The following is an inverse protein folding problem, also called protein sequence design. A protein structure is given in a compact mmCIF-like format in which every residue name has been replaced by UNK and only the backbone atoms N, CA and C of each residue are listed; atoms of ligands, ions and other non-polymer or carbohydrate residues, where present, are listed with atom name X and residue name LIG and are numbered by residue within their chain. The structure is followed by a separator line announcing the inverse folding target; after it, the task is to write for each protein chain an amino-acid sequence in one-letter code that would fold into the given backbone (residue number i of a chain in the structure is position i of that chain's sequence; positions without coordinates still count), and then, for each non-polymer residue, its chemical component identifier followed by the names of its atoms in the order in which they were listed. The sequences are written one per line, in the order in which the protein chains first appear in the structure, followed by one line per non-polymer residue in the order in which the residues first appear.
data_IF_825133522792
#
_entry.id   IF_825133522792
#
_cell.length_a   1.000
_cell.length_b   1.000
_cell.length_c   1.000
_cell.angle_alpha   90.00
_cell.angle_beta   90.00
_cell.angle_gamma   90.00
#
_symmetry.space_group_name_H-M   'P 1'
#
loop_
_entity.id
_entity.type
_entity.pdbx_description
1 polymer ?
#
# COMPACT_ATOMS: atom_id res chain seq x y z
N UNK A 1 32.48 -2.29 18.45
CA UNK A 1 31.49 -2.68 19.53
C UNK A 1 31.04 -1.22 20.42
N UNK A 2 31.58 -0.30 20.38
CA UNK A 2 30.76 0.90 21.16
C UNK A 2 30.20 1.94 20.27
N UNK A 3 30.54 1.54 19.22
CA UNK A 3 29.82 2.52 18.16
C UNK A 3 28.59 1.63 17.16
N UNK A 4 28.82 0.45 17.45
CA UNK A 4 27.36 -0.56 17.20
C UNK A 4 26.36 -0.12 18.32
N UNK A 5 26.98 0.19 19.74
CA UNK A 5 25.75 0.28 20.48
C UNK A 5 25.20 1.41 20.12
N UNK A 6 26.00 2.50 20.48
CA UNK A 6 25.80 3.85 20.12
C UNK A 6 25.02 4.19 18.82
N UNK A 7 25.08 3.51 17.89
CA UNK A 7 24.34 3.69 16.91
C UNK A 7 22.93 2.85 16.86
N UNK A 8 22.85 1.95 17.49
CA UNK A 8 21.31 1.26 17.70
C UNK A 8 20.79 2.06 18.79
N UNK A 9 21.34 2.83 19.95
CA UNK A 9 20.98 3.52 20.93
C UNK A 9 20.29 4.88 20.35
N UNK A 10 21.24 5.49 19.10
CA UNK A 10 20.68 6.64 18.18
C UNK A 10 18.94 6.33 17.45
N UNK A 11 19.32 4.83 17.11
CA UNK A 11 18.19 4.90 16.31
C UNK A 11 17.08 4.57 17.30
N UNK A 12 17.07 3.59 18.60
CA UNK A 12 16.06 3.98 19.23
C UNK A 12 15.29 4.94 19.71
N UNK A 13 16.02 6.07 19.94
CA UNK A 13 15.94 7.45 19.94
C UNK A 13 14.98 8.07 18.86
N UNK A 14 15.57 7.83 17.85
CA UNK A 14 14.86 8.30 16.51
C UNK A 14 13.51 7.61 16.41
N UNK A 15 13.82 6.01 16.36
CA UNK A 15 12.51 5.39 16.70
C UNK A 15 10.79 6.13 17.04
N UNK A 16 11.48 6.42 18.84
CA UNK A 16 10.92 6.79 19.51
C UNK A 16 10.40 8.56 19.43
N UNK A 17 11.43 9.29 19.40
CA UNK A 17 10.37 10.25 18.63
C UNK A 17 10.08 11.02 17.65
N UNK A 18 10.27 9.56 16.60
CA UNK A 18 8.78 9.38 15.73
C UNK A 18 7.43 9.06 15.66
N UNK A 19 7.79 7.89 16.84
CA UNK A 19 6.35 7.47 17.04
C UNK A 19 5.81 8.34 18.02
N UNK A 20 6.49 9.03 18.45
CA UNK A 20 5.81 10.49 19.71
C UNK A 20 5.18 11.26 18.92
N UNK A 21 5.82 12.00 17.98
CA UNK A 21 5.57 12.85 17.15
C UNK A 21 4.31 12.65 16.17
N UNK A 22 4.50 10.98 15.81
CA UNK A 22 3.40 10.97 14.80
C UNK A 22 1.87 10.64 15.91
N UNK A 23 2.44 10.36 17.00
CA UNK A 23 1.12 10.41 18.32
C UNK A 23 0.80 11.64 18.37
N UNK A 24 1.45 12.86 18.73
CA UNK A 24 0.73 14.12 19.10
C UNK A 24 0.50 14.94 17.76
N UNK A 25 0.90 14.22 16.68
CA UNK A 25 0.06 14.70 15.54
C UNK A 25 -1.13 14.76 15.61
N UNK A 26 -1.32 13.28 15.51
CA UNK A 26 -2.33 12.32 15.48
C UNK A 26 -3.34 13.22 16.38
N UNK A 27 -2.94 13.19 17.36
CA UNK A 27 -3.95 13.94 18.50
C UNK A 27 -4.25 15.36 18.31
N UNK A 28 -3.53 16.04 17.75
CA UNK A 28 -3.18 17.60 17.52
C UNK A 28 -4.36 17.94 15.86
N UNK A 29 -4.83 17.00 15.57
CA UNK A 29 -5.34 16.59 14.70
C UNK A 29 -6.41 16.44 14.41
N UNK A 30 -6.85 15.84 15.93
CA UNK A 30 -8.44 15.11 16.26
C UNK A 30 -8.56 16.20 17.66
N UNK A 31 -8.16 17.14 17.66
CA UNK A 31 -8.63 18.47 19.07
C UNK A 31 -9.34 19.56 18.53
N UNK A 32 -10.34 18.91 17.89
CA UNK A 32 -11.80 19.90 17.08
C UNK A 32 -13.07 19.82 17.66
N UNK A 33 -13.94 20.22 18.81
CA UNK A 33 -15.21 19.96 19.06
C UNK A 33 -15.60 18.68 19.00
N UNK A 34 -15.91 17.44 18.38
CA UNK A 34 -15.79 15.97 18.37
C UNK A 34 -14.98 15.08 19.55
N UNK A 35 -13.73 15.98 19.61
CA UNK A 35 -13.04 15.05 20.34
C UNK A 35 -13.41 14.60 21.81
N UNK A 36 -14.62 15.30 22.44
CA UNK A 36 -15.41 14.64 23.73
C UNK A 36 -16.36 13.56 23.69
N UNK A 37 -16.75 13.39 22.23
CA UNK A 37 -17.71 12.06 22.01
C UNK A 37 -16.69 11.17 21.01
N UNK A 38 -15.98 11.13 20.22
CA UNK A 38 -15.01 10.22 20.02
C UNK A 38 -13.98 9.94 21.23
N UNK A 39 -13.94 10.62 21.76
CA UNK A 39 -12.82 10.17 23.09
C UNK A 39 -14.06 9.07 23.89
N UNK A 40 -14.97 9.88 24.41
CA UNK A 40 -16.25 9.10 24.75
C UNK A 40 -16.38 7.55 24.39
N UNK A 41 -16.54 7.19 23.00
CA UNK A 41 -16.36 5.60 22.56
C UNK A 41 -14.87 4.92 22.53
N UNK A 42 -13.77 5.68 22.39
CA UNK A 42 -12.38 5.06 22.56
C UNK A 42 -11.76 5.15 23.51
N UNK A 43 -12.41 6.18 24.80
CA UNK A 43 -12.02 6.15 25.96
C UNK A 43 -12.96 5.38 27.23
N UNK A 44 -14.22 5.23 26.70
CA UNK A 44 -14.97 4.05 27.64
C UNK A 44 -14.10 2.90 27.13
N UNK A 45 -13.88 2.35 25.96
CA UNK A 45 -13.25 1.12 25.99
C UNK A 45 -11.67 1.32 27.01
N UNK A 46 -11.04 2.24 26.07
CA UNK A 46 -9.62 2.21 26.60
C UNK A 46 -9.49 2.59 28.08
N UNK A 47 -9.95 3.16 28.50
CA UNK A 47 -10.29 4.27 30.33
C UNK A 47 -10.85 2.89 30.91
N UNK A 48 -11.76 1.96 30.24
CA UNK A 48 -12.40 1.63 31.36
C UNK A 48 -10.84 0.03 31.39
N UNK A 49 -10.25 -0.17 30.34
CA UNK A 49 -9.00 -1.60 30.24
C UNK A 49 -7.87 -0.39 30.99
N UNK A 50 -7.67 0.62 30.71
CA UNK A 50 -6.47 1.30 31.69
C UNK A 50 -7.18 1.70 32.96
N UNK A 51 -8.22 1.87 33.56
CA UNK A 51 -8.35 2.08 35.11
C UNK A 51 -8.07 0.95 35.57
N UNK A 52 -8.41 -0.22 34.74
CA UNK A 52 -8.37 -1.62 35.50
C UNK A 52 -7.15 -2.45 35.52
N UNK A 53 -6.18 -1.14 34.79
CA UNK A 53 -4.56 -2.05 34.48
C UNK A 53 -3.49 -0.98 35.25
N UNK A 54 -3.56 -0.17 35.38
CA UNK A 54 -2.20 0.49 36.21
C UNK A 54 -1.73 -0.71 37.10
N UNK A 55 -0.85 -1.16 36.90
CA UNK A 55 0.22 -2.13 37.74
C UNK A 55 -0.35 -3.45 37.46
N UNK A 56 -0.94 -3.96 37.07
CA UNK A 56 -1.67 -5.88 37.31
C UNK A 56 -1.24 -5.97 36.04
N UNK A 57 -0.28 -7.14 35.68
CA UNK A 57 0.08 -8.09 34.81
C UNK A 57 -0.87 -9.10 34.18
N UNK A 58 -2.16 -8.66 33.43
CA UNK A 58 -3.03 -9.59 32.85
C UNK A 58 -2.82 -10.97 32.67
N UNK A 59 -3.72 -11.98 33.39
CA UNK A 59 -3.29 -13.11 32.97
C UNK A 59 -4.01 -13.55 31.83
N UNK A 60 -3.72 -14.75 31.14
CA UNK A 60 -3.82 -15.09 30.06
C UNK A 60 -5.45 -15.29 29.26
N UNK A 61 -6.03 -15.35 30.45
CA UNK A 61 -7.30 -15.30 30.55
C UNK A 61 -8.17 -13.93 29.88
N UNK A 62 -7.85 -13.00 31.39
CA UNK A 62 -8.36 -11.35 30.78
C UNK A 62 -7.68 -10.62 29.48
N UNK A 63 -6.25 -10.94 28.97
CA UNK A 63 -5.64 -10.81 27.78
C UNK A 63 -6.61 -11.23 26.87
N UNK A 64 -7.26 -12.94 26.64
CA UNK A 64 -7.79 -13.06 25.80
C UNK A 64 -9.20 -12.06 25.61
N UNK A 65 -10.01 -12.29 26.86
CA UNK A 65 -11.32 -11.11 27.28
C UNK A 65 -10.87 -9.75 26.51
N UNK A 66 -9.92 -9.21 26.93
CA UNK A 66 -9.68 -7.62 26.42
C UNK A 66 -9.84 -7.93 24.70
N UNK A 67 -8.88 -8.88 24.12
CA UNK A 67 -8.59 -9.04 22.60
C UNK A 67 -10.27 -9.36 21.84
N UNK A 68 -10.96 -10.09 22.53
CA UNK A 68 -12.36 -10.49 22.16
C UNK A 68 -13.31 -9.10 22.11
N UNK A 69 -13.67 -8.69 23.02
CA UNK A 69 -13.91 -7.14 23.27
C UNK A 69 -13.03 -6.02 22.27
N UNK A 70 -12.63 -5.43 22.34
CA UNK A 70 -11.47 -4.85 21.07
C UNK A 70 -12.14 -5.50 19.67
N UNK A 71 -12.11 -7.03 19.54
CA UNK A 71 -12.85 -7.72 18.13
C UNK A 71 -14.04 -6.88 17.99
N UNK A 72 -14.76 -7.44 19.26
CA UNK A 72 -16.03 -7.28 18.90
C UNK A 72 -16.91 -5.62 18.71
N UNK A 73 -15.68 -5.10 19.41
CA UNK A 73 -16.15 -3.68 19.22
C UNK A 73 -16.00 -3.32 17.49
N UNK A 74 -14.83 -3.96 17.17
CA UNK A 74 -14.67 -3.58 15.56
C UNK A 74 -15.41 -4.02 14.59
N UNK A 75 -15.74 -5.22 15.09
CA UNK A 75 -17.29 -5.62 14.26
C UNK A 75 -18.00 -4.98 14.37
N UNK A 76 -18.64 -4.29 15.43
CA UNK A 76 -20.04 -3.29 15.52
C UNK A 76 -19.46 -2.14 14.69
N UNK A 77 -18.47 -1.64 14.50
CA UNK A 77 -18.02 -0.95 14.26
C UNK A 77 -17.91 -0.50 12.49
N UNK A 78 -17.53 -1.59 11.93
CA UNK A 78 -17.40 -1.96 10.89
C UNK A 78 -18.80 -2.10 10.19
N UNK A 79 -19.75 -2.78 11.10
CA UNK A 79 -21.08 -2.76 10.88
C UNK A 79 -21.38 -1.44 10.36
N UNK A 80 -21.65 -0.19 11.09
CA UNK A 80 -22.11 0.90 11.21
C UNK A 80 -21.80 1.96 10.47
N UNK A 81 -19.96 1.82 10.46
CA UNK A 81 -19.02 3.02 9.72
C UNK A 81 -19.77 3.20 7.82
N UNK A 82 -19.31 4.19 7.63
CA UNK A 82 -19.40 4.83 6.09
C UNK A 82 -18.02 4.66 5.58
N UNK A 83 -17.93 3.67 4.95
CA UNK A 83 -17.10 3.80 3.67
C UNK A 83 -16.98 4.97 2.59
N UNK A 84 -15.59 5.74 2.58
CA UNK A 84 -15.53 6.98 1.15
C UNK A 84 -14.45 7.26 1.35
N UNK A 85 -14.45 8.33 0.27
CA UNK A 85 -13.22 8.83 0.18
C UNK A 85 -12.00 8.96 1.05
N UNK A 86 -12.70 9.64 2.21
CA UNK A 86 -11.88 9.76 3.32
C UNK A 86 -10.94 8.51 3.42
N UNK A 87 -11.35 7.28 3.97
CA UNK A 87 -10.91 5.94 4.07
C UNK A 87 -10.06 6.11 2.96
N UNK A 88 -9.99 6.16 1.70
CA UNK A 88 -9.93 5.34 0.31
C UNK A 88 -8.20 6.28 -0.17
N UNK A 89 -8.27 7.75 0.94
CA UNK A 89 -6.98 8.31 0.46
C UNK A 89 -5.92 7.68 1.76
N UNK A 90 -6.37 7.36 2.85
CA UNK A 90 -5.41 6.94 3.73
C UNK A 90 -5.28 5.01 3.79
N UNK A 91 -5.88 4.71 3.05
CA UNK A 91 -5.74 3.17 2.35
C UNK A 91 -4.84 3.58 0.99
N UNK A 92 -4.99 4.20 0.42
CA UNK A 92 -4.22 4.05 -0.81
C UNK A 92 -2.88 4.93 -0.12
N UNK A 93 -2.84 6.19 0.52
CA UNK A 93 -1.59 6.19 0.94
C UNK A 93 -0.64 5.13 1.64
N UNK A 94 -0.79 4.46 2.51
CA UNK A 94 -0.71 3.20 3.66
C UNK A 94 -0.17 2.05 2.44
N UNK A 95 -1.23 1.87 1.37
CA UNK A 95 -0.89 0.19 0.97
C UNK A 95 0.15 0.79 -0.19
N UNK A 96 0.81 2.15 -0.75
CA UNK A 96 1.27 2.72 -1.58
C UNK A 96 2.63 1.95 -0.74
N UNK A 97 2.88 2.64 0.37
CA UNK A 97 4.25 2.49 1.31
C UNK A 97 3.97 1.14 1.84
N UNK A 98 3.25 0.72 2.29
CA UNK A 98 3.37 -0.76 3.16
C UNK A 98 3.52 -1.98 1.51
N UNK A 99 3.11 -1.86 0.45
CA UNK A 99 3.16 -2.94 -0.49
C UNK A 99 4.88 -2.69 -1.01
N UNK A 100 5.46 -1.43 -0.81
CA UNK A 100 6.94 -1.35 -1.63
C UNK A 100 7.69 -2.02 -0.68
N UNK A 101 7.26 -1.40 0.76
CA UNK A 101 8.35 -2.35 1.89
C UNK A 101 8.22 -3.83 2.08
N UNK A 102 7.30 -4.45 1.70
CA UNK A 102 6.29 -5.92 1.55
C UNK A 102 7.20 -6.45 0.46
N UNK A 103 7.76 -5.78 -0.89
CA UNK A 103 8.08 -6.25 -1.87
C UNK A 103 9.95 -6.10 -1.58
N UNK A 104 10.11 -4.91 -1.06
CA UNK A 104 11.75 -4.54 -0.73
C UNK A 104 12.38 -5.91 -0.03
N UNK A 105 11.22 -6.42 1.17
CA UNK A 105 11.51 -7.31 2.21
C UNK A 105 11.45 -8.80 1.37
N UNK A 106 10.50 -9.10 0.87
CA UNK A 106 10.42 -10.53 0.19
C UNK A 106 11.54 -10.36 -0.93
N UNK A 107 12.78 -8.90 -1.87
CA UNK A 107 13.37 -9.70 -2.32
C UNK A 107 14.64 -9.68 -1.96
N UNK A 108 14.39 -8.84 -0.69
CA UNK A 108 15.85 -8.98 0.09
C UNK A 108 15.84 -10.76 0.60
N UNK A 109 14.57 -10.90 1.16
CA UNK A 109 15.07 -13.05 1.40
C UNK A 109 14.99 -13.51 0.49
N UNK A 110 14.38 -13.36 -0.67
CA UNK A 110 14.32 -14.50 -1.61
C UNK A 110 15.72 -14.05 -2.37
N UNK A 111 16.09 -13.14 -3.21
CA UNK A 111 17.13 -13.27 -4.05
C UNK A 111 18.83 -11.87 -3.46
N UNK A 112 18.55 -11.30 -2.24
CA UNK A 112 19.50 -10.87 -1.31
C UNK A 112 19.48 -9.58 -2.18
N UNK A 113 19.03 -8.97 -3.03
CA UNK A 113 18.81 -8.12 -3.70
C UNK A 113 18.00 -6.53 -3.25
N UNK A 114 18.46 -5.50 -3.44
CA UNK A 114 18.04 -3.81 -2.67
C UNK A 114 17.54 -3.41 -4.00
N UNK A 115 16.44 -3.23 -4.19
CA UNK A 115 16.20 -2.28 -5.37
C UNK A 115 14.72 -1.62 -5.20
N UNK A 116 15.10 0.04 -5.71
CA UNK A 116 13.97 0.80 -5.43
C UNK A 116 12.66 0.25 -6.31
N UNK A 117 11.74 0.14 -6.00
CA UNK A 117 10.59 -0.34 -6.82
C UNK A 117 9.37 0.71 -7.03
N UNK A 118 9.91 1.98 -6.53
CA UNK A 118 8.57 3.03 -6.24
C UNK A 118 8.50 3.62 -7.47
N UNK A 119 6.76 3.41 -7.47
CA UNK A 119 6.19 3.65 -9.11
C UNK A 119 5.72 5.49 -8.98
N UNK A 120 6.27 6.27 -7.87
CA UNK A 120 6.06 7.67 -8.46
C UNK A 120 7.38 8.57 -8.20
N UNK A 121 7.30 9.59 -8.92
CA UNK A 121 8.47 10.25 -9.20
C UNK A 121 8.90 11.36 -7.64
N UNK A 122 7.84 11.21 -7.10
CA UNK A 122 8.36 12.27 -5.42
C UNK A 122 7.57 11.18 -4.30
N UNK A 123 8.54 11.12 -3.49
CA UNK A 123 8.20 9.95 -2.06
C UNK A 123 8.26 8.70 -2.21
N UNK A 124 7.87 7.85 -1.29
CA UNK A 124 8.28 6.69 -1.51
C UNK A 124 6.73 5.70 -1.61
N UNK A 125 5.80 6.20 -2.87
CA UNK A 125 4.86 5.72 -3.27
C UNK A 125 5.12 4.99 -4.19
N UNK A 126 4.16 3.75 -4.23
CA UNK A 126 3.90 2.72 -5.84
C UNK A 126 2.34 2.87 -5.51
N UNK A 127 1.44 3.56 -6.35
CA UNK A 127 0.45 3.62 -6.94
C UNK A 127 -0.10 2.57 -7.26
N UNK A 128 0.15 1.16 -7.96
CA UNK A 128 -0.02 0.03 -8.17
C UNK A 128 -0.37 -0.29 -7.08
N UNK A 129 -0.14 -0.44 -5.93
CA UNK A 129 0.01 -0.68 -4.42
C UNK A 129 -0.92 -0.11 -3.57
N UNK A 130 -1.03 1.19 -3.78
CA UNK A 130 -2.11 1.94 -3.44
C UNK A 130 -3.30 1.69 -4.19
N UNK A 131 -3.72 1.41 -5.17
CA UNK A 131 -4.77 0.97 -6.23
C UNK A 131 -5.47 -0.18 -5.48
N UNK A 132 -4.21 -1.26 -5.53
CA UNK A 132 -4.91 -2.64 -5.36
C UNK A 132 -5.25 -2.61 -4.07
N UNK A 133 -4.60 -2.22 -2.81
CA UNK A 133 -4.82 -1.80 -1.45
C UNK A 133 -6.45 -1.66 -1.79
N UNK A 134 -6.98 -0.39 -2.31
CA UNK A 134 -7.91 0.34 -2.27
C UNK A 134 -8.96 -0.25 -2.74
N UNK A 135 -8.83 -1.01 -3.91
CA UNK A 135 -9.80 -1.94 -4.85
C UNK A 135 -10.21 -3.08 -3.60
N UNK A 136 -9.38 -3.89 -3.21
CA UNK A 136 -9.27 -5.11 -2.71
C UNK A 136 -9.91 -4.88 -1.17
N UNK A 137 -9.75 -3.46 -0.36
CA UNK A 137 -10.40 -3.11 0.50
C UNK A 137 -11.89 -2.68 0.23
N UNK A 138 -12.28 -1.84 -0.92
CA UNK A 138 -13.56 -1.28 -1.92
C UNK A 138 -14.31 -3.04 -2.10
N UNK A 139 -13.97 -3.95 -2.88
CA UNK A 139 -14.74 -4.95 -2.86
C UNK A 139 -14.67 -6.00 -1.20
N UNK A 140 -13.96 -5.49 -0.68
CA UNK A 140 -13.78 -6.75 0.52
C UNK A 140 -14.72 -5.93 1.41
N UNK A 141 -14.85 -4.59 1.79
CA UNK A 141 -15.91 -4.23 2.35
C UNK A 141 -17.23 -4.33 2.07
N UNK A 142 -17.51 -4.50 0.53
CA UNK A 142 -18.53 -5.07 0.16
C UNK A 142 -19.13 -6.60 -0.08
N UNK A 143 -18.33 -7.51 -0.22
CA UNK A 143 -18.44 -8.57 0.32
C UNK A 143 -18.74 -9.10 1.43
N UNK A 144 -17.79 -8.44 2.61
CA UNK A 144 -17.77 -8.01 4.54
C UNK A 144 -19.65 -8.08 4.56
N UNK A 145 -20.07 -6.88 4.35
CA UNK A 145 -21.38 -6.45 4.09
C UNK A 145 -22.60 -7.34 3.81
N UNK A 146 -22.17 -8.07 2.68
CA UNK A 146 -23.21 -9.51 1.78
C UNK A 146 -22.68 -10.58 2.99
N UNK A 147 -21.91 -10.66 3.94
CA UNK A 147 -21.61 -12.08 4.97
C UNK A 147 -21.57 -13.14 3.94
N UNK A 148 -20.46 -12.83 3.22
CA UNK A 148 -19.92 -13.95 1.90
C UNK A 148 -18.82 -14.57 3.05
N UNK A 149 -19.27 -15.83 2.38
CA UNK A 149 -18.26 -17.43 2.74
C UNK A 149 -17.03 -16.78 2.36
N UNK A 150 -16.11 -17.98 3.05
CA UNK A 150 -14.61 -17.12 3.09
C UNK A 150 -14.11 -18.10 1.93
N UNK A 151 -14.77 -18.95 1.11
CA UNK A 151 -14.29 -20.16 -0.36
C UNK A 151 -14.83 -18.49 -1.35
N UNK A 152 -16.09 -18.30 -1.34
CA UNK A 152 -16.17 -17.06 -2.15
C UNK A 152 -15.66 -15.85 -2.46
N UNK A 153 -15.40 -15.45 -1.07
CA UNK A 153 -14.53 -14.45 -0.71
C UNK A 153 -13.31 -14.70 -1.53
N UNK A 154 -12.24 -15.83 -1.19
CA UNK A 154 -11.42 -16.32 -1.83
C UNK A 154 -11.26 -16.21 -3.46
N UNK A 155 -12.25 -16.86 -3.65
CA UNK A 155 -12.58 -16.82 -5.51
C UNK A 155 -12.50 -15.31 -6.22
N UNK A 156 -13.10 -14.51 -5.78
CA UNK A 156 -13.87 -13.16 -5.64
C UNK A 156 -12.23 -12.34 -5.61
N UNK A 157 -11.52 -12.46 -4.66
CA UNK A 157 -10.10 -12.03 -4.00
C UNK A 157 -9.32 -12.30 -5.13
N UNK A 158 -9.16 -13.53 -6.11
CA UNK A 158 -8.47 -13.86 -7.22
C UNK A 158 -8.28 -13.44 -8.35
N UNK A 159 -10.04 -13.55 -8.68
CA UNK A 159 -10.11 -12.79 -9.80
C UNK A 159 -9.82 -11.08 -9.90
N UNK A 160 -10.10 -10.73 -8.51
CA UNK A 160 -9.61 -9.36 -8.79
C UNK A 160 -8.52 -8.58 -8.69
N UNK A 161 -7.68 -9.92 -7.82
CA UNK A 161 -6.36 -9.63 -8.21
C UNK A 161 -5.53 -10.11 -9.43
N UNK A 162 -6.16 -11.18 -9.88
CA UNK A 162 -5.63 -11.35 -11.45
C UNK A 162 -5.90 -10.61 -12.75
N UNK A 163 -7.13 -9.72 -12.43
CA UNK A 163 -7.62 -8.29 -13.08
C UNK A 163 -6.73 -7.31 -12.85
N UNK A 164 -6.48 -6.82 -11.46
CA UNK A 164 -5.81 -6.08 -11.36
C UNK A 164 -3.95 -6.36 -12.04
N UNK A 165 -3.26 -7.54 -12.00
CA UNK A 165 -2.09 -7.93 -12.48
C UNK A 165 -2.44 -7.73 -13.91
N UNK A 166 -3.36 -8.01 -14.52
CA UNK A 166 -3.99 -8.16 -16.38
C UNK A 166 -3.51 -6.90 -16.64
N UNK A 167 -4.33 -5.66 -15.74
CA UNK A 167 -4.69 -4.44 -16.10
C UNK A 167 -3.23 -3.49 -15.83
N UNK A 168 -2.83 -3.88 -15.31
CA UNK A 168 -1.34 -3.23 -14.66
C UNK A 168 -0.51 -3.40 -15.47
N UNK A 169 -0.03 -4.55 -15.83
CA UNK A 169 0.86 -4.93 -17.45
C UNK A 169 0.52 -4.38 -18.51
N UNK A 170 -0.93 -4.37 -18.61
CA UNK A 170 -1.34 -3.99 -20.24
C UNK A 170 -1.07 -2.53 -20.20
N UNK A 171 -1.67 -2.04 -19.43
CA UNK A 171 -1.40 -0.27 -19.13
C UNK A 171 -0.05 -0.08 -19.29
N UNK A 172 0.70 -0.45 -19.00
CA UNK A 172 2.38 -0.53 -18.57
C UNK A 172 2.94 -0.39 -19.56
N UNK A 173 2.47 -1.75 -20.86
CA UNK A 173 3.25 -2.10 -21.93
C UNK A 173 2.73 -1.22 -22.97
N UNK A 174 0.93 -0.86 -22.86
CA UNK A 174 0.22 -0.12 -23.62
C UNK A 174 0.47 1.61 -24.05
N UNK A 175 0.93 2.04 -22.93
CA UNK A 175 1.08 3.48 -22.12
C UNK A 175 2.73 3.76 -22.35
N UNK A 176 3.12 3.11 -22.04
CA UNK A 176 4.86 3.46 -21.60
C UNK A 176 5.95 2.71 -22.34
N UNK A 177 5.43 1.32 -22.80
CA UNK A 177 6.11 0.87 -24.09
C UNK A 177 6.97 -0.09 -22.96
N UNK A 178 6.47 -0.28 -22.11
CA UNK A 178 7.51 -0.82 -20.88
C UNK A 178 7.14 -2.17 -20.02
N UNK A 179 7.58 -2.70 -19.42
CA UNK A 179 7.58 -4.17 -19.06
C UNK A 179 8.19 -4.26 -17.69
N UNK A 180 7.50 -4.74 -16.59
CA UNK A 180 8.45 -5.23 -15.47
C UNK A 180 7.94 -6.77 -15.29
N UNK A 181 7.32 -7.44 -15.46
CA UNK A 181 6.84 -9.31 -15.48
C UNK A 181 6.59 -9.25 -16.62
N UNK A 182 6.38 -10.61 -16.59
CA UNK A 182 6.44 -11.56 -17.91
C UNK A 182 5.56 -12.86 -17.39
N UNK A 183 4.63 -13.84 -17.46
CA UNK A 183 4.36 -15.04 -17.26
C UNK A 183 4.50 -16.28 -18.76
N UNK A 184 4.94 -15.54 -19.49
CA UNK A 184 5.02 -16.06 -20.87
C UNK A 184 6.09 -17.26 -20.64
N UNK A 185 6.04 -18.68 -21.44
CA UNK A 185 6.65 -19.63 -21.07
C UNK A 185 6.74 -20.39 -20.13
N UNK A 186 5.88 -19.92 -18.80
CA UNK A 186 5.63 -20.51 -17.68
C UNK A 186 4.58 -21.46 -18.02
N UNK A 187 4.39 -22.99 -17.40
CA UNK A 187 3.31 -23.57 -17.84
C UNK A 187 1.89 -23.44 -17.39
N UNK A 188 2.07 -22.16 -16.37
CA UNK A 188 1.01 -22.15 -15.61
C UNK A 188 -0.13 -20.96 -16.18
N UNK A 189 1.08 -20.33 -17.20
CA UNK A 189 0.51 -18.60 -17.69
C UNK A 189 -1.03 -18.60 -18.56
N UNK A 190 -2.07 -17.72 -17.98
CA UNK A 190 -2.90 -17.45 -18.49
C UNK A 190 -3.19 -16.18 -19.24
N UNK A 191 -2.16 -15.46 -19.33
CA UNK A 191 -2.49 -14.33 -20.12
C UNK A 191 -0.36 -13.89 -19.88
N UNK A 192 0.27 -12.95 -20.40
CA UNK A 192 1.34 -12.41 -20.57
C UNK A 192 1.92 -11.96 -19.04
N UNK A 193 0.62 -11.31 -18.46
CA UNK A 193 0.76 -10.47 -16.78
C UNK A 193 0.02 -11.57 -16.13
N UNK A 194 -0.34 -12.74 -16.59
CA UNK A 194 -1.65 -13.32 -14.78
C UNK A 194 -1.15 -15.07 -15.31
N UNK A 195 -1.00 -15.71 -14.23
CA UNK A 195 -1.15 -17.05 -14.09
C UNK A 195 -1.99 -17.67 -13.11
N UNK A 196 -1.70 -18.90 -13.23
CA UNK A 196 -2.13 -19.74 -12.17
C UNK A 196 -2.05 -19.56 -11.02
N UNK A 197 -0.82 -19.63 -10.21
CA UNK A 197 -0.26 -19.25 -9.07
C UNK A 197 -0.37 -18.04 -8.56
N UNK A 198 -0.58 -17.13 -9.51
CA UNK A 198 -1.04 -16.14 -8.68
C UNK A 198 -2.33 -15.56 -8.81
N UNK A 199 -3.03 -15.93 -9.61
CA UNK A 199 -4.68 -16.04 -8.99
C UNK A 199 -4.95 -16.74 -7.20
N UNK A 200 -4.04 -17.88 -7.06
CA UNK A 200 -3.93 -18.43 -5.99
C UNK A 200 -3.55 -17.82 -5.19
N UNK A 201 -2.64 -16.92 -5.12
CA UNK A 201 -1.29 -16.23 -4.00
C UNK A 201 -2.47 -14.71 -3.60
N UNK A 202 -3.22 -14.14 -4.90
CA UNK A 202 -4.33 -13.25 -4.76
C UNK A 202 -5.51 -13.89 -3.86
N UNK A 203 -6.33 -14.58 -3.81
CA UNK A 203 -7.07 -15.61 -3.07
C UNK A 203 -6.81 -15.34 -1.66
N UNK A 204 -5.46 -15.93 -1.41
CA UNK A 204 -5.00 -15.88 -0.06
C UNK A 204 -4.54 -14.75 0.27
N UNK A 205 -4.09 -14.00 -0.69
CA UNK A 205 -3.81 -12.40 -0.16
C UNK A 205 -5.20 -11.79 0.52
N UNK A 206 -5.98 -11.83 -0.70
CA UNK A 206 -7.16 -10.98 -0.57
C UNK A 206 -7.95 -11.84 0.59
N UNK A 207 -8.33 -12.73 0.91
CA UNK A 207 -9.17 -13.47 2.11
C UNK A 207 -7.91 -12.91 3.41
N UNK A 208 -6.96 -12.81 3.64
CA UNK A 208 -6.63 -12.36 4.46
C UNK A 208 -6.17 -10.53 5.17
N UNK A 209 -6.68 -10.03 3.75
CA UNK A 209 -6.33 -8.86 3.59
C UNK A 209 -8.23 -8.78 3.87
N UNK A 210 -9.39 -9.10 3.46
CA UNK A 210 -10.86 -9.09 4.09
C UNK A 210 -11.09 -9.62 5.59
N UNK A 211 -10.24 -10.67 5.87
CA UNK A 211 -10.53 -11.21 7.68
C UNK A 211 -9.81 -10.55 8.06
N UNK A 212 -8.49 -10.10 7.76
CA UNK A 212 -7.39 -9.73 9.60
C UNK A 212 -7.12 -7.97 9.19
N UNK A 213 -6.86 -7.70 8.03
CA UNK A 213 -6.19 -6.12 7.69
C UNK A 213 -6.92 -5.47 7.60
N UNK A 214 -7.99 -5.57 6.39
CA UNK A 214 -8.83 -4.23 6.48
C UNK A 214 -9.67 -3.78 7.57
N UNK A 215 -10.22 -4.89 8.10
CA UNK A 215 -11.35 -4.32 9.57
C UNK A 215 -10.20 -3.61 10.68
N UNK A 216 -9.00 -4.31 10.54
CA UNK A 216 -8.19 -3.66 11.64
C UNK A 216 -7.73 -2.09 10.98
N UNK A 217 -7.36 -2.02 9.43
CA UNK A 217 -6.61 -0.35 9.02
C UNK A 217 -7.70 0.40 8.89
N UNK A 218 -9.58 0.42 9.22
CA UNK A 218 -10.31 0.35 9.07
C UNK A 218 -11.12 1.14 10.57
N UNK A 219 -10.80 0.46 11.11
CA UNK A 219 -11.29 0.50 12.19
C UNK A 219 -9.86 1.16 12.83
N UNK A 220 -8.65 1.56 12.85
CA UNK A 220 -7.45 2.30 13.08
C UNK A 220 -8.03 3.82 12.88
N UNK A 221 -8.53 4.35 10.95
CA UNK A 221 -8.10 5.11 10.26
C UNK A 221 -9.70 5.43 10.75
N UNK A 222 -10.39 5.01 11.44
CA UNK A 222 -12.11 6.00 11.69
C UNK A 222 -12.60 7.19 10.65
N UNK A 223 -13.45 7.09 11.25
CA UNK A 223 -14.35 8.75 10.21
C UNK A 223 -13.77 9.79 10.76
N UNK A 224 -13.90 10.87 10.09
CA UNK A 224 -13.05 11.91 10.13
C UNK A 224 -14.24 12.69 10.87
N UNK A 225 -13.47 13.26 12.42
CA UNK A 225 -14.08 13.51 13.41
C UNK A 225 -13.81 15.44 13.29
N UNK A 226 -12.97 15.79 12.94
CA UNK A 226 -12.62 16.98 12.99
C UNK A 226 -12.32 17.82 11.24
N UNK A 227 -12.58 18.96 11.04
CA UNK A 227 -12.31 19.56 9.79
C UNK A 227 -10.78 19.15 9.43
N UNK A 228 -9.65 19.21 10.25
CA UNK A 228 -8.13 19.14 10.28
C UNK A 228 -7.95 18.11 9.93
N UNK A 229 -8.59 16.87 10.25
CA UNK A 229 -8.68 15.72 9.57
C UNK A 229 -9.22 15.61 8.28
N UNK A 230 -9.88 16.36 7.39
CA UNK A 230 -10.61 15.93 6.80
C UNK A 230 -9.54 17.09 5.76
N UNK A 231 -9.28 18.59 6.09
CA UNK A 231 -8.13 19.01 5.33
C UNK A 231 -6.70 18.25 5.00
N UNK A 232 -6.14 17.46 6.25
CA UNK A 232 -4.86 16.74 5.70
C UNK A 232 -5.18 15.93 5.05
N UNK A 233 -6.25 14.90 4.92
CA UNK A 233 -6.98 13.99 3.74
C UNK A 233 -6.21 14.47 2.49
N UNK A 234 -7.52 15.65 2.15
CA UNK A 234 -7.29 16.44 1.18
C UNK A 234 -6.10 16.91 0.71
N UNK A 235 -5.03 17.28 1.72
CA UNK A 235 -3.75 17.74 1.18
C UNK A 235 -2.83 16.67 0.71
N UNK A 236 -3.00 15.20 1.53
CA UNK A 236 -2.26 14.10 0.94
C UNK A 236 -3.03 13.33 -0.15
N UNK A 237 -5.18 14.21 -0.55
CA UNK A 237 -5.36 13.39 -2.16
C UNK A 237 -4.47 14.43 -2.87
N UNK A 238 -4.15 15.41 -3.34
CA UNK A 238 -3.99 16.42 -3.84
C UNK A 238 -2.45 16.11 -4.08
N UNK A 239 -1.36 15.91 -3.10
CA UNK A 239 0.22 15.74 -3.52
C UNK A 239 0.27 14.28 -4.05
N UNK A 240 -0.78 13.64 -3.88
CA UNK A 240 -0.71 12.07 -4.49
C UNK A 240 -1.36 12.40 -6.04
N UNK A 241 -2.22 13.26 -6.11
CA UNK A 241 -2.55 13.45 -7.23
C UNK A 241 -1.68 14.31 -8.48
N UNK A 242 -1.15 15.07 -7.63
CA UNK A 242 -0.06 16.09 -8.61
C UNK A 242 1.38 14.98 -8.61
N UNK A 243 1.64 14.34 -7.83
CA UNK A 243 2.42 13.49 -8.22
C UNK A 243 2.53 12.08 -9.10
N UNK A 244 0.92 11.77 -9.05
CA UNK A 244 1.01 11.03 -10.04
C UNK A 244 0.57 11.90 -11.51
N UNK A 245 0.40 12.96 -11.86
CA UNK A 245 0.44 13.37 -13.08
C UNK A 245 1.41 13.68 -13.39
N UNK A 246 2.69 13.99 -12.53
CA UNK A 246 3.89 14.06 -12.52
C UNK A 246 4.78 13.28 -13.09
N UNK A 247 4.31 12.57 -12.60
CA UNK A 247 4.74 10.82 -13.14
C UNK A 247 4.51 10.33 -14.48
N UNK A 248 3.66 10.39 -14.87
CA UNK A 248 3.03 10.13 -16.12
C UNK A 248 3.49 10.85 -17.02
N UNK A 249 3.29 12.67 -16.52
CA UNK A 249 4.34 13.41 -17.62
C UNK A 249 5.64 13.29 -17.71
N UNK A 250 6.27 12.20 -17.22
CA UNK A 250 7.70 12.35 -17.11
C UNK A 250 7.90 10.99 -17.87
N UNK A 251 6.96 9.68 -17.85
CA UNK A 251 6.68 8.95 -18.68
C UNK A 251 6.67 9.01 -20.45
N UNK A 252 5.50 9.83 -20.28
CA UNK A 252 5.27 10.79 -21.56
C UNK A 252 6.29 11.10 -22.18
N UNK A 253 7.39 11.97 -21.32
CA UNK A 253 8.12 13.20 -22.55
C UNK A 253 9.31 11.58 -22.25
N UNK A 254 9.87 10.91 -21.38
CA UNK A 254 10.45 10.04 -22.18
C UNK A 254 10.22 8.86 -23.36
N UNK A 255 8.56 8.63 -23.43
CA UNK A 255 7.95 7.87 -24.69
C UNK A 255 8.29 8.93 -25.79
N UNK A 256 8.09 9.86 -26.00
CA UNK A 256 8.30 10.83 -26.93
C UNK A 256 9.71 11.19 -27.06
N UNK A 257 11.09 10.92 -26.22
CA UNK A 257 12.59 10.73 -26.93
C UNK A 257 12.71 9.84 -27.70
N UNK A 258 11.74 8.64 -27.35
CA UNK A 258 12.19 7.26 -27.75
C UNK A 258 11.71 7.26 -29.16
N UNK A 259 10.44 7.83 -29.52
CA UNK A 259 9.84 8.25 -30.91
C UNK A 259 10.82 9.61 -31.71
N UNK A 260 11.95 10.15 -31.17
CA UNK A 260 13.02 10.87 -32.01
C UNK A 260 12.28 12.18 -32.11
N UNK A 261 10.81 12.35 -31.30
CA UNK A 261 10.35 13.93 -30.92
C UNK A 261 10.63 14.75 -29.08
N UNK A 262 11.09 15.84 -29.80
CA UNK A 262 10.89 16.95 -28.75
C UNK A 262 9.68 17.38 -28.08
N UNK A 263 10.34 18.02 -27.14
CA UNK A 263 9.08 19.41 -25.84
C UNK A 263 8.48 19.51 -26.95
N UNK A 264 6.88 20.06 -27.09
CA UNK A 264 6.37 20.90 -27.94
C UNK A 264 5.80 22.32 -27.29
N UNK A 265 6.01 22.49 -25.59
CA UNK A 265 5.58 23.26 -24.71
C UNK A 265 6.90 23.69 -23.28
N UNK A 266 6.29 24.67 -23.16
CA UNK A 266 7.23 25.02 -21.77
C UNK A 266 6.96 24.20 -20.74
N UNK A 267 6.16 23.49 -20.42
CA UNK A 267 5.80 22.12 -19.41
C UNK A 267 6.04 21.34 -19.96
N UNK A 268 5.96 20.79 -20.97
CA UNK A 268 6.94 19.37 -21.80
C UNK A 268 8.70 19.97 -21.24
N UNK A 269 9.06 20.76 -21.74
CA UNK A 269 10.41 21.22 -21.39
C UNK A 269 11.17 21.37 -20.52
N UNK A 270 10.01 21.66 -19.14
CA UNK A 270 10.38 21.83 -17.85
C UNK A 270 10.49 20.05 -17.35
N UNK A 271 9.79 19.61 -17.76
CA UNK A 271 9.71 17.58 -17.53
C UNK A 271 10.80 17.66 -18.27
N UNK A 272 11.36 17.63 -19.24
CA UNK A 272 12.52 17.14 -20.18
C UNK A 272 13.92 17.55 -19.46
N UNK A 273 14.12 18.31 -19.18
CA UNK A 273 14.88 19.21 -18.25
C UNK A 273 14.97 18.38 -16.78
N UNK A 274 13.73 18.29 -16.15
CA UNK A 274 14.21 17.55 -14.62
C UNK A 274 14.04 16.08 -14.67
N UNK A 275 13.35 15.63 -15.47
CA UNK A 275 13.00 13.92 -15.75
C UNK A 275 13.82 13.28 -16.77
N UNK A 276 14.98 13.33 -17.21
CA UNK A 276 16.03 13.04 -17.27
C UNK A 276 15.79 11.42 -17.71
N UNK A 277 16.77 10.99 -18.91
CA UNK A 277 16.06 9.50 -19.12
C UNK A 277 17.10 8.31 -17.91
N UNK A 278 18.14 9.53 -17.66
CA UNK A 278 19.56 9.00 -16.71
C UNK A 278 18.72 9.10 -15.05
N UNK A 279 18.04 10.12 -14.54
CA UNK A 279 17.34 10.44 -13.70
C UNK A 279 16.07 9.08 -13.59
N UNK A 280 15.41 8.65 -14.56
CA UNK A 280 14.23 8.01 -14.55
C UNK A 280 14.84 6.50 -14.26
N UNK A 281 15.80 6.12 -14.76
CA UNK A 281 16.53 4.77 -15.05
C UNK A 281 16.84 4.72 -13.73
N UNK A 282 18.02 5.93 -12.46
CA UNK A 282 17.73 5.48 -11.02
C UNK A 282 16.55 5.48 -10.48
N UNK A 283 15.87 5.98 -10.70
CA UNK A 283 14.09 6.40 -9.73
C UNK A 283 13.85 4.95 -10.09
N UNK A 284 13.46 4.21 -11.43
CA UNK A 284 12.39 3.22 -11.70
C UNK A 284 13.18 2.23 -12.25
N UNK A 285 14.07 1.70 -10.95
CA UNK A 285 15.08 0.30 -11.15
C UNK A 285 14.58 -0.75 -11.82
N UNK A 286 13.11 -1.24 -11.67
CA UNK A 286 12.70 -2.52 -11.85
C UNK A 286 12.01 -2.23 -13.25
N UNK A 287 12.05 -1.64 -13.92
CA UNK A 287 11.38 -1.59 -15.02
C UNK A 287 12.39 -1.46 -16.67
N UNK A 288 12.34 -2.08 -17.46
CA UNK A 288 12.60 -2.03 -18.46
C UNK A 288 12.11 -1.99 -19.84
N UNK A 289 12.31 -0.89 -20.73
CA UNK A 289 11.92 0.54 -21.46
C UNK A 289 12.02 -0.06 -23.11
N UNK A 290 11.21 -0.45 -23.89
CA UNK A 290 11.33 -0.59 -25.27
C UNK A 290 12.68 -1.97 -25.61
N UNK A 291 12.44 -2.51 -24.77
CA UNK A 291 12.48 -4.69 -24.89
C UNK A 291 11.57 -5.02 -24.62
N UNK A 292 10.97 -6.15 -24.99
CA UNK A 292 10.46 -7.00 -24.53
C UNK A 292 10.80 -8.03 -23.88
N UNK A 293 10.53 -8.32 -22.62
CA UNK A 293 11.12 -9.12 -21.72
C UNK A 293 11.48 -10.36 -22.21
N UNK A 294 12.25 -11.13 -21.95
CA UNK A 294 12.62 -12.77 -22.62
C UNK A 294 11.26 -13.53 -22.02
N UNK A 295 10.73 -14.43 -22.88
CA UNK A 295 9.37 -15.13 -22.36
C UNK A 295 9.77 -15.60 -20.87
N UNK A 296 10.88 -16.18 -20.58
CA UNK A 296 11.21 -16.79 -19.13
C UNK A 296 11.32 -15.39 -17.77
N UNK A 297 11.35 -14.30 -18.49
CA UNK A 297 11.34 -13.11 -17.81
C UNK A 297 12.88 -12.66 -17.48
N UNK A 298 12.94 -11.64 -16.19
CA UNK A 298 13.94 -11.51 -15.67
C UNK A 298 14.06 -12.23 -13.91
N UNK A 299 15.41 -12.51 -14.10
CA UNK A 299 15.91 -12.74 -13.07
C UNK A 299 15.29 -12.26 -11.72
N UNK A 300 15.47 -12.90 -10.41
CA UNK A 300 14.46 -12.18 -9.11
C UNK A 300 13.31 -12.02 -9.36
N UNK A 301 12.54 -11.83 -10.46
CA UNK A 301 10.87 -10.70 -10.60
C UNK A 301 10.11 -11.86 -10.46
N UNK A 302 10.32 -13.31 -11.29
CA UNK A 302 9.53 -14.29 -11.23
C UNK A 302 10.06 -15.81 -10.63
N UNK A 303 10.82 -15.62 -9.51
CA UNK A 303 11.42 -16.26 -8.93
C UNK A 303 11.98 -17.09 -9.68
N UNK A 304 13.40 -16.80 -9.74
CA UNK A 304 14.61 -17.90 -10.28
C UNK A 304 14.21 -19.66 -10.40
N UNK A 305 13.16 -19.80 -11.07
CA UNK A 305 13.09 -21.48 -11.17
C UNK A 305 14.19 -22.26 -12.06
N UNK A 306 14.98 -22.10 -12.03
CA UNK A 306 16.58 -22.55 -12.48
C UNK A 306 16.73 -23.59 -11.02
N UNK A 307 15.44 -24.10 -10.46
CA UNK A 307 16.52 -25.51 -9.36
C UNK A 307 16.94 -26.59 -11.11
N UNK A 308 17.76 -27.13 -11.00
CA UNK A 308 18.15 -28.37 -11.28
C UNK A 308 17.35 -29.42 -10.04
#
# INVERSE_FOLDING_TARGET
MLTSILTLFLLFLLVRAVLFLTRAFWLWLGRGKDLERAIDHKQLTQATIDSHLRGVRLTRGQRQEVRRAHAAAREKYLTIMHYGWYQGVFIFTIGSVAGLLLEEAWMFVSAGIMQSRVGLVWGPFSPLYGLGALVLTSVGFLLRRRHVSSSRVFVCMACVGGCLEQLAGWAMFTLFRAQSWTYLGLFDHITQWVAWRTLVIWGILGLLWVRVVMPELLYRIGEPTTRRQVTFALLIAVYLGLDIFMTVSAFYMRAKRTLGKGPANAFEVLIDEHYTNEWMATRFQNMVVGEQLPDQGLPGVNGDMSHH
#
